data_IF_760935651168
#
_entry.id   IF_760935651168
#
_cell.length_a   1.000
_cell.length_b   1.000
_cell.length_c   1.000
_cell.angle_alpha   90.00
_cell.angle_beta   90.00
_cell.angle_gamma   90.00
#
_symmetry.space_group_name_H-M   'P 1'
#
loop_
_entity.id
_entity.type
_entity.pdbx_description
1 polymer ?
#
# COMPACT_ATOMS: atom_id res chain seq x y z
N UNK A 1 -11.11 -0.15 24.68
CA UNK A 1 -12.51 0.41 24.24
C UNK A 1 -11.66 -0.09 22.65
N UNK A 2 -12.15 -0.71 21.89
CA UNK A 2 -12.58 -1.28 20.18
C UNK A 2 -12.67 0.49 19.97
N UNK A 3 -11.35 0.91 19.07
CA UNK A 3 -11.74 2.17 17.89
C UNK A 3 -12.77 2.00 17.26
N UNK A 4 -13.87 2.83 17.36
CA UNK A 4 -14.67 3.05 16.24
C UNK A 4 -14.11 3.21 14.69
N UNK A 5 -14.89 2.17 13.33
CA UNK A 5 -13.97 1.70 12.32
C UNK A 5 -14.66 3.46 11.82
N UNK A 6 -13.58 3.71 10.43
CA UNK A 6 -13.53 4.46 10.04
C UNK A 6 -14.54 5.19 9.15
N UNK A 7 -15.09 6.58 9.59
CA UNK A 7 -16.37 7.11 8.60
C UNK A 7 -16.61 6.58 7.06
N UNK A 8 -15.46 6.94 6.76
CA UNK A 8 -14.89 6.12 5.08
C UNK A 8 -14.38 4.67 4.59
N UNK A 9 -14.36 3.74 3.92
CA UNK A 9 -14.05 2.63 3.86
C UNK A 9 -13.84 2.48 2.62
N UNK A 10 -12.53 1.45 1.96
CA UNK A 10 -12.69 0.60 0.81
C UNK A 10 -12.76 -0.70 0.82
N UNK A 11 -14.10 -0.90 0.07
CA UNK A 11 -14.54 -2.35 0.34
C UNK A 11 -13.80 -3.37 -0.91
N UNK A 12 -14.11 -2.79 -2.03
CA UNK A 12 -13.73 -3.61 -3.15
C UNK A 12 -13.18 -2.97 -4.34
N UNK A 13 -12.64 -3.51 -4.84
CA UNK A 13 -12.21 -3.07 -6.63
C UNK A 13 -13.06 -4.29 -7.46
N UNK A 14 -13.88 -4.28 -8.93
CA UNK A 14 -14.17 -5.18 -9.37
C UNK A 14 -13.88 -4.45 -10.64
N UNK A 15 -13.34 -5.77 -11.20
CA UNK A 15 -13.08 -6.19 -13.16
C UNK A 15 -13.76 -6.73 -13.65
N UNK A 16 -14.68 -6.08 -14.53
CA UNK A 16 -15.82 -6.86 -15.14
C UNK A 16 -15.33 -8.08 -16.32
N UNK A 17 -16.28 -8.52 -17.46
CA UNK A 17 -15.94 -9.10 -18.05
C UNK A 17 -14.86 -8.76 -19.20
N UNK A 18 -15.07 -7.13 -19.25
CA UNK A 18 -14.38 -6.53 -20.52
C UNK A 18 -12.89 -6.05 -19.61
N UNK A 19 -11.88 -6.26 -20.26
CA UNK A 19 -10.16 -6.48 -19.35
C UNK A 19 -9.87 -4.56 -19.29
N UNK A 20 -9.72 -4.97 -18.28
CA UNK A 20 -8.70 -3.38 -17.98
C UNK A 20 -7.28 -4.03 -17.93
N UNK A 21 -6.36 -3.75 -19.31
CA UNK A 21 -5.02 -4.30 -19.46
C UNK A 21 -5.15 -5.71 -19.27
N UNK A 22 -4.63 -6.13 -18.54
CA UNK A 22 -5.14 -7.97 -18.60
C UNK A 22 -6.23 -8.29 -17.29
N UNK A 23 -6.21 -7.42 -16.24
CA UNK A 23 -7.48 -7.57 -15.03
C UNK A 23 -8.88 -8.12 -15.82
N UNK A 24 -9.76 -9.07 -15.36
CA UNK A 24 -10.78 -9.36 -16.03
C UNK A 24 -11.49 -10.21 -14.82
N UNK A 25 -12.62 -10.05 -14.68
CA UNK A 25 -13.50 -11.11 -13.68
C UNK A 25 -12.85 -11.32 -12.75
N UNK A 26 -12.62 -10.13 -11.70
CA UNK A 26 -11.60 -10.51 -10.78
C UNK A 26 -12.16 -9.49 -10.12
N UNK A 27 -12.33 -9.35 -8.93
CA UNK A 27 -12.99 -8.86 -7.57
C UNK A 27 -11.82 -8.92 -6.43
N UNK A 28 -11.54 -7.92 -5.55
CA UNK A 28 -10.64 -7.51 -4.86
C UNK A 28 -11.25 -7.01 -4.13
N UNK A 29 -11.17 -7.41 -2.61
CA UNK A 29 -12.30 -6.88 -1.27
C UNK A 29 -10.84 -6.51 -0.29
N UNK A 30 -11.22 -5.63 0.49
CA UNK A 30 -9.96 -4.96 1.44
C UNK A 30 -10.13 -5.47 2.98
N UNK A 31 -9.66 -5.37 3.76
CA UNK A 31 -9.63 -5.42 5.31
C UNK A 31 -9.95 -4.54 5.88
N UNK A 32 -10.49 -4.13 6.57
CA UNK A 32 -10.40 -2.44 7.25
C UNK A 32 -9.37 -2.03 8.00
N UNK A 33 -8.57 -2.85 8.36
CA UNK A 33 -6.77 -2.07 8.65
C UNK A 33 -6.45 -2.24 7.77
N UNK A 34 -5.39 -3.66 7.69
CA UNK A 34 -4.02 -3.77 6.68
C UNK A 34 -4.75 -4.90 5.42
N UNK A 35 -4.65 -4.48 3.96
CA UNK A 35 -4.44 -5.41 3.18
C UNK A 35 -2.83 -5.67 2.73
N UNK A 36 -2.67 -6.64 2.04
CA UNK A 36 -1.47 -6.99 1.34
C UNK A 36 -2.26 -7.58 0.22
N UNK A 37 -1.67 -7.26 -0.88
CA UNK A 37 -1.81 -7.63 -2.24
C UNK A 37 -0.77 -8.12 -2.76
N UNK A 38 -0.41 -9.73 -2.98
CA UNK A 38 0.83 -10.40 -3.33
C UNK A 38 0.25 -11.00 -4.48
N UNK A 39 1.61 -11.52 -5.20
CA UNK A 39 1.31 -11.92 -6.68
C UNK A 39 2.82 -11.80 -7.56
N UNK A 40 2.93 -12.73 -8.55
CA UNK A 40 4.18 -12.43 -9.52
C UNK A 40 3.88 -11.29 -9.71
N UNK A 41 5.10 -10.51 -10.77
CA UNK A 41 5.31 -9.43 -11.01
C UNK A 41 4.54 -9.72 -12.32
N UNK A 42 4.02 -8.25 -12.57
CA UNK A 42 3.55 -8.00 -14.25
C UNK A 42 2.40 -8.20 -14.08
N UNK A 43 1.18 -8.85 -12.39
CA UNK A 43 0.06 -9.63 -12.73
C UNK A 43 -0.94 -8.22 -12.45
N UNK A 44 -0.56 -6.74 -12.38
CA UNK A 44 -1.58 -6.25 -12.55
C UNK A 44 -1.45 -5.39 -10.60
N UNK A 45 -0.61 -5.58 -10.09
CA UNK A 45 -0.34 -4.85 -8.60
C UNK A 45 -1.20 -3.51 -8.77
N UNK A 46 -0.10 -2.65 -9.27
CA UNK A 46 0.47 -1.65 -9.25
C UNK A 46 -1.38 -0.88 -9.79
N UNK A 47 -1.64 -1.17 -10.38
CA UNK A 47 -2.60 -0.90 -11.29
C UNK A 47 -3.76 -1.05 -10.46
N UNK A 48 -3.84 -2.07 -9.47
CA UNK A 48 -4.86 -2.10 -8.67
C UNK A 48 -4.73 -1.21 -7.46
N UNK A 49 -3.94 -0.79 -7.23
CA UNK A 49 -3.44 0.15 -6.11
C UNK A 49 -3.83 1.89 -6.95
N UNK A 50 -3.12 2.10 -8.15
CA UNK A 50 -3.47 3.39 -8.96
C UNK A 50 -4.86 3.13 -8.75
N UNK A 51 -5.37 2.44 -9.22
CA UNK A 51 -7.33 2.95 -9.69
C UNK A 51 -7.62 3.30 -7.99
N UNK A 52 -7.40 2.27 -7.44
CA UNK A 52 -7.96 2.66 -5.65
C UNK A 52 -7.65 4.27 -5.51
N UNK A 53 -6.28 4.36 -5.70
CA UNK A 53 -5.62 5.57 -4.79
C UNK A 53 -6.17 6.97 -5.68
N UNK A 54 -6.32 6.95 -7.16
CA UNK A 54 -7.32 7.55 -7.78
C UNK A 54 -8.88 7.57 -7.29
N UNK A 55 -9.23 7.11 -7.16
CA UNK A 55 -10.39 7.18 -6.14
C UNK A 55 -10.90 8.09 -5.23
N UNK A 56 -9.81 8.02 -4.33
CA UNK A 56 -10.20 8.86 -2.94
C UNK A 56 -9.10 9.94 -2.94
N UNK A 57 -9.49 11.21 -2.27
CA UNK A 57 -8.76 12.23 -1.58
C UNK A 57 -9.56 13.49 -1.15
N UNK A 58 -8.72 14.18 -0.88
CA UNK A 58 -9.09 15.41 -0.87
C UNK A 58 -9.09 16.37 -1.93
N UNK A 59 -10.16 17.49 -2.52
CA UNK A 59 -9.96 17.54 -4.13
C UNK A 59 -9.77 19.55 -3.78
N UNK A 60 -10.54 19.79 -2.72
CA UNK A 60 -10.66 21.31 -2.48
C UNK A 60 -9.16 22.11 -2.23
N UNK A 61 -9.05 23.24 -2.93
CA UNK A 61 -7.70 23.82 -3.65
C UNK A 61 -7.19 24.54 -2.16
N UNK A 62 -7.93 24.68 -1.60
CA UNK A 62 -7.45 25.18 0.09
C UNK A 62 -7.65 24.16 1.32
N UNK A 63 -7.62 22.74 0.73
CA UNK A 63 -7.57 21.61 1.90
C UNK A 63 -5.91 21.71 2.19
N UNK A 64 -5.71 20.32 3.08
CA UNK A 64 -4.70 20.29 4.15
C UNK A 64 -3.59 19.87 2.75
N UNK A 65 -2.30 20.41 3.33
CA UNK A 65 -1.50 19.03 2.85
C UNK A 65 -0.92 18.77 3.84
N UNK A 66 0.22 17.13 3.62
CA UNK A 66 0.78 16.63 4.03
C UNK A 66 2.33 17.18 4.54
N UNK A 67 3.36 16.22 5.26
CA UNK A 67 4.75 17.16 5.01
C UNK A 67 5.58 16.86 4.00
N UNK A 68 4.89 16.08 3.10
CA UNK A 68 5.49 16.01 1.80
C UNK A 68 5.58 17.24 1.14
N UNK A 69 4.29 18.24 1.24
CA UNK A 69 3.82 19.58 0.91
C UNK A 69 2.75 19.12 -0.20
N UNK A 70 2.00 18.23 -0.45
CA UNK A 70 1.14 17.61 -1.28
C UNK A 70 -0.24 17.28 -0.73
N UNK A 71 -1.12 17.68 -1.67
CA UNK A 71 -2.42 17.34 -1.01
C UNK A 71 -2.74 16.22 -0.64
N UNK A 72 -3.52 15.51 -0.01
CA UNK A 72 -3.59 14.20 0.83
C UNK A 72 -4.74 13.61 -0.69
N UNK A 73 -4.54 13.51 -1.85
CA UNK A 73 -5.31 12.97 -2.68
C UNK A 73 -4.05 12.29 -4.02
N UNK A 74 -3.96 10.77 -4.47
CA UNK A 74 -3.47 10.54 -6.09
C UNK A 74 -4.07 10.42 -6.93
N UNK A 75 -3.12 10.75 -7.98
CA UNK A 75 -3.77 10.40 -9.34
C UNK A 75 -3.26 9.58 -9.98
N UNK A 76 -4.12 8.46 -10.68
CA UNK A 76 -3.20 7.33 -11.57
C UNK A 76 -2.46 7.68 -12.54
N UNK A 77 -2.37 8.44 -12.82
CA UNK A 77 -1.31 9.33 -13.99
C UNK A 77 -0.04 9.30 -13.87
N UNK A 78 0.14 9.33 -12.24
CA UNK A 78 1.31 9.24 -11.61
C UNK A 78 2.06 8.51 -11.00
N UNK A 79 1.21 7.78 -10.92
CA UNK A 79 1.59 5.93 -10.85
C UNK A 79 1.82 4.75 -11.92
N UNK A 80 0.50 4.96 -12.47
CA UNK A 80 0.43 4.06 -14.03
C UNK A 80 0.67 5.07 -15.51
N UNK A 81 1.48 4.80 -16.42
CA UNK A 81 1.27 5.17 -17.78
C UNK A 81 0.54 4.43 -18.16
N UNK A 82 -0.57 5.33 -18.54
CA UNK A 82 -1.87 5.13 -19.26
C UNK A 82 -1.57 5.44 -20.18
N UNK A 83 -1.65 4.88 -21.59
CA UNK A 83 -1.86 5.01 -23.04
C UNK A 83 -2.95 5.19 -23.61
N UNK A 84 -3.40 6.06 -24.91
CA UNK A 84 -4.49 6.76 -25.39
C UNK A 84 -4.97 5.97 -25.89
N UNK A 85 -4.75 4.94 -26.69
CA UNK A 85 -5.43 3.47 -26.90
C UNK A 85 -6.04 2.79 -25.98
N UNK A 86 -5.91 2.67 -24.96
CA UNK A 86 -6.46 2.30 -24.03
C UNK A 86 -7.85 3.59 -23.73
N UNK A 87 -7.94 4.46 -23.76
CA UNK A 87 -9.49 4.96 -23.72
C UNK A 87 -10.01 4.35 -24.86
N UNK A 88 -9.27 4.05 -26.01
CA UNK A 88 -10.79 4.15 -26.97
C UNK A 88 -11.24 2.40 -27.10
N UNK A 89 -10.16 1.08 -26.22
CA UNK A 89 -10.96 0.32 -25.89
C UNK A 89 -11.90 0.69 -24.57
N UNK A 90 -11.63 1.21 -23.91
CA UNK A 90 -12.36 1.51 -22.78
C UNK A 90 -14.06 2.76 -22.65
N UNK A 91 -13.70 2.78 -24.10
CA UNK A 91 -15.56 4.00 -24.75
C UNK A 91 -16.40 2.87 -25.23
N UNK A 92 -15.42 1.34 -26.21
CA UNK A 92 -16.08 0.17 -26.61
C UNK A 92 -17.41 -0.49 -26.10
N UNK A 93 -17.01 -0.35 -24.56
CA UNK A 93 -17.95 -0.60 -23.73
C UNK A 93 -17.45 -0.43 -22.38
N UNK A 94 -18.26 0.93 -22.25
CA UNK A 94 -17.99 1.98 -21.02
C UNK A 94 -18.43 0.92 -19.38
N UNK A 95 -19.23 -0.11 -19.81
CA UNK A 95 -19.54 -1.08 -18.18
C UNK A 95 -18.79 -2.17 -17.86
N UNK A 96 -17.50 -1.99 -18.94
CA UNK A 96 -16.61 -3.09 -18.68
C UNK A 96 -15.49 -2.27 -17.81
N UNK A 97 -15.45 -0.89 -17.77
CA UNK A 97 -14.39 0.29 -16.64
C UNK A 97 -14.72 -0.63 -15.03
N UNK A 98 -13.44 -0.66 -14.83
CA UNK A 98 -13.32 -1.38 -12.98
C UNK A 98 -13.77 0.02 -12.20
N UNK A 99 -15.17 -1.24 -11.15
CA UNK A 99 -15.85 -0.71 -10.04
C UNK A 99 -15.34 -0.35 -8.84
N UNK A 100 -14.79 1.09 -8.04
CA UNK A 100 -14.45 0.63 -6.84
C UNK A 100 -15.73 1.09 -5.86
N UNK A 101 -15.73 0.08 -5.12
CA UNK A 101 -16.78 0.07 -4.38
C UNK A 101 -15.77 0.90 -2.54
N UNK A 102 -16.83 1.24 -2.19
CA UNK A 102 -17.00 1.88 -0.65
C UNK A 102 -17.96 2.93 0.15
N UNK A 103 -17.90 2.12 1.36
CA UNK A 103 -18.88 3.09 2.22
C UNK A 103 -18.30 4.35 3.27
N UNK A 104 -19.45 5.18 2.74
CA UNK A 104 -19.17 6.18 3.16
C UNK A 104 -20.30 6.97 4.27
N UNK A 105 -19.93 7.18 5.03
CA UNK A 105 -20.67 6.79 6.49
C UNK A 105 -21.81 6.20 6.85
N UNK A 106 -22.06 4.99 6.46
CA UNK A 106 -23.01 3.79 6.54
C UNK A 106 -23.46 3.83 5.06
N UNK A 107 -22.96 4.70 3.87
CA UNK A 107 -24.11 4.08 2.66
C UNK A 107 -23.10 3.66 2.11
N UNK A 108 -23.68 2.77 0.51
CA UNK A 108 -22.54 2.23 0.12
C UNK A 108 -22.09 3.28 -1.58
N UNK A 109 -20.89 3.46 -1.48
CA UNK A 109 -20.72 4.18 -3.21
C UNK A 109 -20.06 3.29 -4.30
N UNK A 110 -20.52 3.34 -5.47
CA UNK A 110 -20.29 2.14 -6.37
C UNK A 110 -19.38 3.69 -7.41
N UNK A 111 -17.96 3.95 -7.42
CA UNK A 111 -17.61 4.45 -8.61
C UNK A 111 -16.92 3.40 -9.41
N UNK A 112 -17.02 4.12 -10.71
CA UNK A 112 -16.95 3.62 -12.02
C UNK A 112 -15.24 4.43 -12.62
N UNK A 113 -14.50 3.72 -12.53
CA UNK A 113 -12.83 4.35 -13.02
C UNK A 113 -13.15 4.64 -14.86
N UNK A 114 -13.68 5.85 -15.48
CA UNK A 114 -14.23 6.08 -16.62
C UNK A 114 -12.70 6.60 -16.90
N UNK A 115 -12.35 5.83 -17.91
CA UNK A 115 -11.07 6.71 -18.95
C UNK A 115 -11.40 7.83 -19.86
N UNK A 116 -10.42 8.76 -19.74
CA UNK A 116 -10.54 9.27 -20.46
C UNK A 116 -9.54 10.28 -21.08
N UNK A 117 -9.28 11.09 -22.19
CA UNK A 117 -8.35 11.96 -22.51
C UNK A 117 -8.15 13.48 -22.04
N UNK A 118 -7.22 14.21 -21.45
CA UNK A 118 -6.75 15.84 -21.62
C UNK A 118 -6.52 16.29 -22.86
N UNK A 119 -6.87 16.95 -23.54
CA UNK A 119 -6.80 17.53 -24.92
C UNK A 119 -5.17 17.69 -24.77
N UNK A 120 -4.22 18.70 -23.56
CA UNK A 120 -3.22 18.78 -23.76
C UNK A 120 -1.78 18.10 -23.28
N UNK A 121 -2.55 16.64 -22.91
CA UNK A 121 -1.66 15.79 -22.47
C UNK A 121 -1.25 14.02 -23.39
N UNK A 122 -0.37 13.37 -23.87
CA UNK A 122 -0.31 12.66 -24.56
C UNK A 122 -0.40 11.69 -23.91
N UNK A 123 -1.46 11.47 -22.63
CA UNK A 123 -1.40 10.29 -21.60
C UNK A 123 -3.08 10.16 -21.47
N UNK A 124 -3.79 9.07 -20.98
CA UNK A 124 -4.79 8.95 -20.55
C UNK A 124 -5.22 9.17 -18.87
N UNK A 125 -6.27 9.55 -18.59
CA UNK A 125 -6.39 9.65 -17.17
C UNK A 125 -7.88 8.97 -16.86
N UNK A 126 -8.24 8.82 -15.19
CA UNK A 126 -9.66 8.06 -14.90
C UNK A 126 -9.76 8.90 -14.36
N UNK A 127 -11.22 9.43 -14.37
CA UNK A 127 -12.10 10.06 -13.67
C UNK A 127 -12.95 8.98 -13.13
N UNK A 128 -13.06 9.46 -11.58
CA UNK A 128 -13.93 8.24 -10.93
C UNK A 128 -15.85 8.59 -10.94
N UNK A 129 -16.79 8.02 -11.51
CA UNK A 129 -18.07 8.06 -11.79
C UNK A 129 -18.97 7.78 -11.14
N UNK A 130 -19.58 7.91 -10.18
CA UNK A 130 -20.67 7.50 -9.68
C UNK A 130 -21.64 6.68 -10.18
N UNK A 131 -21.74 5.35 -9.73
CA UNK A 131 -22.73 4.34 -10.82
C UNK A 131 -24.07 4.26 -9.99
N UNK A 132 -25.43 4.44 -10.51
CA UNK A 132 -26.63 4.70 -10.31
C UNK A 132 -26.81 5.96 -9.16
N UNK A 133 -28.72 5.63 -9.35
CA UNK A 133 -29.11 6.91 -8.32
C UNK A 133 -29.11 6.70 -7.30
N UNK A 134 -27.92 7.47 -6.34
CA UNK A 134 -28.38 7.19 -4.88
C UNK A 134 -28.98 8.59 -4.26
N UNK A 135 -30.05 8.34 -3.53
CA UNK A 135 -31.33 9.31 -3.57
C UNK A 135 -30.61 10.59 -2.61
N UNK A 136 -29.87 10.48 -1.70
CA UNK A 136 -28.25 11.05 -1.24
C UNK A 136 -27.36 10.84 -1.87
N UNK A 137 -26.89 10.85 -2.54
CA UNK A 137 -25.39 10.79 -3.06
C UNK A 137 -24.61 11.47 -2.28
N UNK A 138 -23.70 10.93 -1.04
CA UNK A 138 -22.85 11.60 -0.12
C UNK A 138 -21.56 12.28 -1.12
N UNK A 139 -21.16 11.60 -2.24
CA UNK A 139 -20.38 11.92 -3.00
C UNK A 139 -20.62 12.90 -4.32
N UNK A 140 -20.66 13.57 -5.06
CA UNK A 140 -20.54 14.02 -6.04
C UNK A 140 -20.38 13.26 -7.24
N UNK A 141 -20.99 13.00 -8.02
CA UNK A 141 -21.64 12.66 -9.31
C UNK A 141 -19.71 11.69 -10.46
N UNK A 142 -18.98 13.09 -10.11
CA UNK A 142 -16.82 12.45 -11.12
C UNK A 142 -16.37 12.97 -10.00
N UNK A 143 -17.39 13.60 -8.96
CA UNK A 143 -15.70 13.65 -7.48
C UNK A 143 -15.20 12.52 -6.63
N UNK A 144 -13.99 12.67 -6.66
CA UNK A 144 -12.96 11.53 -5.85
C UNK A 144 -14.20 11.26 -4.66
N UNK A 145 -14.09 9.92 -3.73
CA UNK A 145 -15.14 9.92 -2.16
C UNK A 145 -13.41 10.75 -1.21
N UNK A 146 -14.22 11.47 -0.23
CA UNK A 146 -13.26 12.27 0.17
C UNK A 146 -12.96 12.02 1.53
N UNK A 147 -12.11 10.73 1.36
CA UNK A 147 -11.35 10.29 2.54
C UNK A 147 -9.75 10.27 1.31
N UNK A 148 -9.06 11.28 2.94
CA UNK A 148 -7.67 11.70 2.99
C UNK A 148 -6.53 10.32 2.55
N UNK A 149 -5.88 10.67 1.20
CA UNK A 149 -5.39 9.66 0.50
C UNK A 149 -3.61 10.11 0.26
N UNK A 150 -2.62 8.99 0.74
CA UNK A 150 -1.57 9.12 0.50
C UNK A 150 -0.84 8.01 -0.35
N UNK A 151 -0.08 7.61 -1.63
CA UNK A 151 0.16 6.73 -2.22
C UNK A 151 1.52 7.12 -2.29
N UNK A 152 2.63 6.04 -1.69
CA UNK A 152 3.50 5.78 -1.42
C UNK A 152 4.47 4.71 -2.67
N UNK A 153 4.69 4.94 -3.41
CA UNK A 153 5.06 4.30 -4.72
C UNK A 153 6.55 3.90 -4.26
N UNK A 154 7.10 3.10 -5.47
CA UNK A 154 8.45 2.80 -5.78
C UNK A 154 9.37 3.85 -5.80
N UNK A 155 9.24 5.03 -6.08
CA UNK A 155 9.83 6.50 -6.38
C UNK A 155 10.68 6.84 -4.77
N UNK A 156 10.07 5.61 -3.50
CA UNK A 156 10.58 6.66 -2.28
C UNK A 156 12.00 5.41 -2.37
N UNK A 157 11.86 4.65 -3.21
CA UNK A 157 13.14 3.80 -2.54
C UNK A 157 14.48 4.43 -3.83
N UNK A 158 14.47 5.50 -4.11
CA UNK A 158 15.42 6.34 -4.77
C UNK A 158 16.63 6.86 -3.29
N UNK A 159 17.54 6.57 -3.81
CA UNK A 159 18.31 6.89 -2.57
C UNK A 159 18.70 8.37 -3.08
N UNK A 160 18.98 8.45 -1.76
CA UNK A 160 19.26 10.19 -1.70
C UNK A 160 20.85 10.29 -2.06
N UNK A 161 21.32 9.25 -1.27
CA UNK A 161 23.27 9.17 -1.60
C UNK A 161 23.28 9.11 -3.12
N UNK A 162 22.51 8.04 -3.88
CA UNK A 162 22.96 8.09 -5.05
C UNK A 162 22.64 9.16 -6.30
N UNK A 163 22.10 10.08 -5.67
CA UNK A 163 21.53 11.69 -6.69
C UNK A 163 23.19 12.57 -6.78
N UNK A 164 23.13 13.23 -7.90
CA UNK A 164 23.86 13.96 -7.50
C UNK A 164 23.89 15.27 -6.46
N UNK A 165 25.06 15.60 -5.85
CA UNK A 165 24.89 16.75 -4.56
C UNK A 165 24.89 18.13 -4.68
N UNK A 166 24.49 18.11 -6.51
CA UNK A 166 23.95 19.10 -6.32
C UNK A 166 21.96 19.57 -6.48
N UNK A 167 21.88 18.12 -6.97
CA UNK A 167 20.35 17.88 -7.04
C UNK A 167 19.93 17.45 -5.49
N UNK A 168 20.31 17.56 -4.52
CA UNK A 168 19.52 16.84 -3.14
C UNK A 168 19.48 18.17 -2.46
N UNK A 169 18.24 18.19 -1.76
CA UNK A 169 18.02 19.67 -1.20
C UNK A 169 17.62 18.94 0.04
N UNK A 170 18.52 19.36 1.47
CA UNK A 170 18.07 19.05 2.31
C UNK A 170 18.09 20.38 3.50
N UNK A 171 16.80 20.50 4.20
CA UNK A 171 16.49 21.47 4.95
C UNK A 171 15.85 20.91 6.37
N UNK A 172 16.04 21.70 7.43
CA UNK A 172 15.30 21.71 8.56
C UNK A 172 13.45 21.53 8.12
N UNK A 173 12.74 20.79 8.62
CA UNK A 173 11.22 20.81 8.65
C UNK A 173 10.55 20.86 10.32
N UNK A 174 10.24 22.27 10.48
CA UNK A 174 9.67 21.85 11.75
C UNK A 174 8.24 21.74 11.21
N UNK A 175 7.89 20.52 12.59
CA UNK A 175 7.03 19.86 12.54
C UNK A 175 6.53 19.96 14.06
N UNK A 176 5.16 19.55 14.74
CA UNK A 176 4.49 19.90 15.86
C UNK A 176 5.12 18.83 16.59
N UNK A 177 5.27 18.45 17.73
CA UNK A 177 6.04 17.79 18.79
C UNK A 177 5.57 16.42 18.60
N UNK A 178 4.44 16.10 18.80
CA UNK A 178 3.71 15.12 18.89
C UNK A 178 4.19 14.17 17.17
N UNK A 179 4.16 15.21 15.94
CA UNK A 179 4.65 14.42 14.89
C UNK A 179 5.55 13.78 14.79
N UNK A 180 6.74 14.83 14.96
CA UNK A 180 7.93 14.38 15.61
C UNK A 180 8.76 12.91 16.15
N UNK A 181 7.65 13.17 17.08
CA UNK A 181 7.92 12.16 18.46
C UNK A 181 6.89 10.82 18.05
N UNK A 182 6.07 11.37 17.05
CA UNK A 182 5.77 9.92 16.68
C UNK A 182 6.48 8.83 15.56
N UNK A 183 7.35 10.02 14.56
CA UNK A 183 8.60 9.92 13.64
C UNK A 183 9.33 8.98 14.14
N UNK A 184 9.77 9.50 15.52
CA UNK A 184 10.90 8.99 16.13
C UNK A 184 10.71 7.37 16.36
N UNK A 185 9.04 7.41 17.32
CA UNK A 185 9.02 6.16 17.62
C UNK A 185 8.41 4.78 16.78
N UNK A 186 7.95 5.34 15.76
CA UNK A 186 7.91 4.61 14.31
C UNK A 186 9.22 3.97 13.83
N UNK A 187 10.17 4.81 13.66
CA UNK A 187 11.35 4.45 13.32
C UNK A 187 12.26 3.55 14.47
N UNK A 188 12.21 3.96 14.97
CA UNK A 188 12.75 2.68 16.74
C UNK A 188 12.18 1.67 16.63
N UNK A 189 10.90 1.72 16.38
CA UNK A 189 10.10 0.12 16.78
C UNK A 189 10.48 -0.65 15.62
N UNK A 190 10.59 -0.12 14.41
CA UNK A 190 10.46 -1.03 13.54
C UNK A 190 12.39 -1.15 13.19
N UNK A 191 13.58 -0.20 12.82
CA UNK A 191 14.65 -0.54 13.34
C UNK A 191 15.05 -0.38 14.55
N UNK A 192 15.16 -2.05 15.18
CA UNK A 192 16.02 -2.18 16.76
C UNK A 192 17.25 -1.61 16.89
N UNK A 193 17.50 -1.03 17.74
CA UNK A 193 19.05 -0.21 17.97
C UNK A 193 19.48 0.90 17.62
N UNK A 194 18.31 1.43 16.65
CA UNK A 194 18.85 2.82 16.27
C UNK A 194 18.26 4.04 17.18
N UNK A 195 18.98 5.10 16.89
CA UNK A 195 18.94 6.28 17.68
C UNK A 195 18.23 7.69 17.35
N UNK A 196 16.90 7.15 16.35
CA UNK A 196 16.95 8.79 16.27
C UNK A 196 16.25 9.85 17.10
N UNK A 197 16.42 10.65 17.10
CA UNK A 197 16.24 11.79 17.59
C UNK A 197 14.73 13.20 16.55
N UNK A 198 14.42 14.13 17.26
CA UNK A 198 13.64 14.85 16.88
C UNK A 198 13.58 15.59 15.82
N UNK A 199 15.18 15.72 15.63
CA UNK A 199 15.18 16.98 14.46
C UNK A 199 15.15 16.68 12.97
N UNK A 200 14.05 16.59 13.14
CA UNK A 200 13.72 16.54 11.63
C UNK A 200 13.81 17.11 10.06
N UNK A 201 14.72 16.40 9.44
CA UNK A 201 14.93 17.10 8.28
C UNK A 201 13.89 16.92 6.93
N UNK A 202 13.74 17.67 6.09
CA UNK A 202 13.34 17.39 4.60
C UNK A 202 13.91 17.35 3.63
N UNK A 203 14.23 16.04 3.21
CA UNK A 203 14.81 15.92 1.91
C UNK A 203 13.84 16.04 0.38
N UNK A 204 14.97 15.89 -0.51
CA UNK A 204 13.71 15.75 -1.87
C UNK A 204 15.49 15.97 -2.87
N UNK A 205 15.03 15.72 -4.18
CA UNK A 205 15.96 15.44 -4.96
C UNK A 205 15.01 16.38 -6.28
N UNK A 206 15.55 17.38 -6.48
CA UNK A 206 15.63 18.11 -8.13
C UNK A 206 15.24 17.43 -8.97
N UNK A 207 14.33 17.62 -10.05
CA UNK A 207 13.54 16.83 -11.08
C UNK A 207 12.97 15.77 -10.83
N UNK A 208 13.36 14.97 -9.47
CA UNK A 208 12.47 13.84 -8.99
C UNK A 208 11.16 14.16 -8.38
N UNK A 209 10.08 13.44 -7.91
CA UNK A 209 9.02 13.76 -7.03
C UNK A 209 9.73 13.08 -5.84
N UNK A 210 10.56 12.84 -5.54
CA UNK A 210 11.33 12.18 -4.01
C UNK A 210 11.22 13.22 -3.67
N UNK A 211 10.21 13.14 -2.31
CA UNK A 211 10.51 14.09 -0.97
C UNK A 211 10.02 13.15 0.42
N UNK A 212 10.68 13.25 1.35
CA UNK A 212 10.40 12.52 2.56
C UNK A 212 11.20 13.54 3.66
N UNK A 213 10.69 13.05 4.78
CA UNK A 213 11.59 13.56 5.82
C UNK A 213 11.78 12.40 6.95
N UNK A 214 13.25 12.95 7.14
CA UNK A 214 13.61 12.13 7.83
C UNK A 214 14.28 12.52 9.28
N UNK A 215 13.96 11.17 10.71
CA UNK A 215 14.75 11.56 11.75
C UNK A 215 16.16 11.79 11.94
N UNK A 216 17.22 12.75 12.58
CA UNK A 216 18.12 12.72 12.99
C UNK A 216 18.80 11.55 13.68
N UNK A 217 20.15 11.25 13.07
CA UNK A 217 20.80 9.97 14.13
C UNK A 217 21.50 10.88 15.26
N UNK A 218 22.25 9.99 16.18
CA UNK A 218 23.38 10.53 16.73
C UNK A 218 24.24 9.97 16.17
N UNK A 219 24.79 8.87 15.25
CA UNK A 219 25.80 8.23 15.02
C UNK A 219 26.20 8.30 13.39
N UNK A 220 25.42 8.98 12.62
CA UNK A 220 25.50 9.25 11.12
C UNK A 220 24.09 10.63 11.02
N UNK A 221 24.76 11.74 9.75
CA UNK A 221 23.84 12.51 8.87
C UNK A 221 22.70 11.87 8.68
N UNK A 222 21.85 12.81 8.50
CA UNK A 222 20.48 12.46 7.86
C UNK A 222 20.28 12.09 6.44
N UNK A 223 21.11 12.17 5.83
CA UNK A 223 21.77 12.08 4.59
C UNK A 223 22.52 10.71 4.44
N UNK A 224 23.30 9.94 5.58
CA UNK A 224 23.97 9.51 5.16
C UNK A 224 23.07 8.16 5.59
N UNK A 225 22.16 7.46 5.29
CA UNK A 225 21.03 6.34 5.25
C UNK A 225 20.73 5.34 4.14
N UNK A 226 20.67 4.22 4.94
CA UNK A 226 20.20 3.47 3.71
C UNK A 226 19.13 3.80 3.38
N UNK A 227 18.89 2.51 1.96
CA UNK A 227 17.88 2.64 1.07
C UNK A 227 16.37 2.41 2.60
N UNK A 228 16.96 1.41 2.89
CA UNK A 228 15.34 0.50 4.09
C UNK A 228 15.06 2.10 4.51
N UNK A 229 16.17 2.83 5.24
CA UNK A 229 15.97 4.02 6.17
C UNK A 229 15.17 5.33 5.39
N UNK A 230 15.32 5.35 4.43
CA UNK A 230 14.82 6.29 3.48
C UNK A 230 13.58 5.58 3.17
N UNK A 231 13.29 4.81 2.70
CA UNK A 231 12.04 4.37 2.38
C UNK A 231 11.10 4.23 3.78
N UNK A 232 11.37 3.84 5.06
CA UNK A 232 10.99 4.27 6.59
C UNK A 232 11.00 5.27 6.61
N UNK A 233 11.41 6.41 6.30
CA UNK A 233 11.42 7.99 6.71
C UNK A 233 10.05 8.39 5.97
N UNK A 234 9.96 8.27 4.61
CA UNK A 234 8.80 8.28 3.90
C UNK A 234 7.54 7.78 4.33
N UNK A 235 7.18 6.84 4.69
CA UNK A 235 6.18 5.88 5.76
C UNK A 235 6.22 6.62 6.51
N UNK A 236 6.91 6.59 7.84
CA UNK A 236 6.51 7.87 8.89
C UNK A 236 6.33 9.30 8.40
N UNK A 237 6.88 10.14 7.59
CA UNK A 237 6.45 11.26 7.13
C UNK A 237 5.12 11.08 6.41
N UNK A 238 4.41 9.86 5.95
CA UNK A 238 3.30 9.85 5.61
C UNK A 238 2.51 9.73 6.77
N UNK A 239 2.61 9.09 7.84
CA UNK A 239 1.88 8.89 9.14
C UNK A 239 1.86 9.84 10.32
N UNK A 240 2.61 10.64 10.15
CA UNK A 240 2.84 12.05 10.63
C UNK A 240 1.78 13.25 9.77
N UNK A 241 1.92 12.75 8.89
CA UNK A 241 0.95 13.53 7.79
C UNK A 241 -1.05 13.66 8.49
N UNK A 242 -0.85 12.10 8.49
CA UNK A 242 -2.31 12.08 9.00
C UNK A 242 -2.38 12.61 10.60
N UNK A 243 -1.62 12.45 11.29
CA UNK A 243 -1.25 12.56 12.33
C UNK A 243 -1.75 13.71 12.95
N UNK A 244 -0.93 14.89 12.44
CA UNK A 244 -1.41 16.39 11.95
C UNK A 244 -3.02 16.46 11.51
N UNK A 245 -3.54 15.47 10.46
CA UNK A 245 -4.54 15.76 9.87
C UNK A 245 -5.77 16.04 10.64
N UNK A 246 -5.23 14.50 11.66
CA UNK A 246 -6.65 13.74 12.92
C UNK A 246 -6.28 15.18 13.75
N UNK A 247 -5.58 15.96 13.70
CA UNK A 247 -5.56 16.74 15.22
C UNK A 247 -5.98 18.26 14.52
N UNK A 248 -5.96 18.32 13.71
CA UNK A 248 -6.58 19.69 13.13
C UNK A 248 -7.85 19.42 12.54
N UNK A 249 -8.14 18.71 12.08
CA UNK A 249 -9.76 18.08 11.82
C UNK A 249 -10.27 17.58 12.95
N UNK A 250 -10.00 17.68 13.85
CA UNK A 250 -10.67 17.23 15.55
C UNK A 250 -11.81 15.76 15.17
N UNK A 251 -13.29 16.29 15.69
CA UNK A 251 -14.16 15.71 15.37
C UNK A 251 -14.61 14.97 13.86
N UNK A 252 -14.96 16.04 13.08
CA UNK A 252 -14.73 15.70 11.53
C UNK A 252 -13.65 14.60 11.23
N UNK A 253 -12.47 14.36 11.12
CA UNK A 253 -11.86 13.00 10.87
C UNK A 253 -12.28 12.39 10.69
N UNK A 254 -12.16 11.62 8.86
CA UNK A 254 -13.27 10.25 8.63
C UNK A 254 -12.12 9.15 8.41
N UNK A 255 -11.43 9.50 8.98
CA UNK A 255 -10.12 8.63 8.47
C UNK A 255 -8.69 8.51 7.76
N UNK A 256 -8.31 7.98 7.20
CA UNK A 256 -7.07 8.23 5.54
C UNK A 256 -6.96 6.96 5.05
N UNK A 257 -6.70 7.02 4.14
CA UNK A 257 -6.14 5.84 2.99
C UNK A 257 -4.59 5.76 2.94
N UNK A 258 -3.94 4.94 3.34
CA UNK A 258 -2.20 4.65 2.68
C UNK A 258 -2.22 3.97 1.98
N UNK A 259 -1.53 3.65 0.79
CA UNK A 259 -1.63 2.74 -0.49
C UNK A 259 0.17 2.70 -0.17
N UNK A 260 0.77 1.58 0.15
CA UNK A 260 2.09 1.57 -0.15
C UNK A 260 2.54 0.30 -1.57
N UNK A 261 2.77 1.16 -2.53
CA UNK A 261 3.53 -0.46 -3.45
C UNK A 261 4.96 -0.58 -2.88
N UNK A 262 4.67 -2.31 -3.50
CA UNK A 262 6.48 -2.65 -2.84
C UNK A 262 6.68 -2.51 -1.19
N UNK A 263 5.85 -2.93 -0.14
CA UNK A 263 6.19 -2.48 0.74
C UNK A 263 7.87 -2.78 1.63
N UNK A 264 8.09 -4.39 1.36
CA UNK A 264 9.29 -4.63 1.58
C UNK A 264 10.03 -4.09 1.09
N UNK A 265 10.26 -3.59 -0.14
CA UNK A 265 11.24 -3.29 -0.86
C UNK A 265 12.27 -2.45 -0.03
N UNK A 266 13.58 -2.80 0.31
CA UNK A 266 14.78 -2.30 1.19
C UNK A 266 15.46 -2.27 2.31
N UNK A 267 13.83 -3.40 2.60
CA UNK A 267 13.93 -3.33 4.26
C UNK A 267 14.69 -5.47 4.68
N UNK A 268 15.36 -5.26 5.53
CA UNK A 268 15.62 -6.62 6.28
C UNK A 268 14.73 -7.30 6.47
N UNK A 269 14.70 -8.72 6.53
CA UNK A 269 13.62 -9.46 6.40
C UNK A 269 13.09 -9.16 8.15
N UNK A 270 13.88 -9.39 9.23
CA UNK A 270 13.71 -8.83 10.46
C UNK A 270 12.78 -7.62 10.74
N UNK A 271 13.19 -6.79 9.78
CA UNK A 271 12.98 -4.82 9.83
C UNK A 271 11.11 -5.11 9.30
N UNK A 272 11.04 -5.74 8.60
CA UNK A 272 9.94 -6.37 7.90
C UNK A 272 8.58 -6.68 8.58
N UNK A 273 9.13 -7.64 9.84
CA UNK A 273 8.14 -8.47 10.36
C UNK A 273 7.55 -6.70 11.57
N UNK A 274 8.61 -5.90 12.24
CA UNK A 274 8.03 -5.09 12.96
C UNK A 274 7.85 -4.00 12.13
N UNK A 275 8.14 -3.90 11.12
CA UNK A 275 7.06 -2.82 9.98
C UNK A 275 5.54 -3.15 9.88
N UNK A 276 5.68 -4.54 10.08
CA UNK A 276 3.93 -5.04 10.04
C UNK A 276 3.12 -4.78 11.17
N UNK A 277 3.66 -5.21 12.01
CA UNK A 277 3.17 -5.22 13.41
C UNK A 277 3.11 -3.24 13.84
N UNK A 278 4.44 -2.41 13.39
CA UNK A 278 4.21 -0.79 13.80
C UNK A 278 3.09 -0.38 12.55
N UNK A 279 3.19 -0.81 11.70
CA UNK A 279 1.68 -0.24 10.53
C UNK A 279 0.15 -0.81 11.21
N UNK A 280 0.54 -2.26 11.66
CA UNK A 280 -0.70 -2.19 12.69
C UNK A 280 -1.26 -1.28 13.76
N UNK A 281 -0.43 -0.98 15.06
CA UNK A 281 -0.57 -0.39 15.79
C UNK A 281 -1.09 1.24 15.14
N UNK A 282 -0.05 1.95 14.16
CA UNK A 282 -0.14 2.97 13.71
C UNK A 282 -1.91 3.60 12.85
N UNK A 283 -2.22 2.23 12.17
CA UNK A 283 -3.58 2.32 11.18
C UNK A 283 -4.81 2.28 12.47
N UNK A 284 -4.59 1.29 13.50
CA UNK A 284 -6.05 2.11 14.52
C UNK A 284 -5.63 3.65 15.19
N UNK A 285 -4.26 3.32 15.60
CA UNK A 285 -4.36 4.60 16.18
C UNK A 285 -4.38 5.97 15.38
N UNK A 286 -4.45 5.65 14.32
CA UNK A 286 -4.81 7.21 13.06
C UNK A 286 -5.85 6.85 12.23
N UNK A 287 -7.09 5.79 12.66
CA UNK A 287 -7.71 5.27 12.19
C UNK A 287 -7.42 4.90 10.64
N UNK A 288 -6.59 4.61 10.02
CA UNK A 288 -6.05 4.63 8.84
C UNK A 288 -6.67 3.06 8.20
N UNK A 289 -6.62 3.06 7.05
CA UNK A 289 -7.13 1.74 6.28
C UNK A 289 -5.37 1.43 5.27
N UNK A 290 -4.63 0.66 5.15
CA UNK A 290 -3.66 0.97 4.33
C UNK A 290 -4.07 -0.24 3.62
N UNK A 291 -4.08 -0.18 2.15
CA UNK A 291 -3.17 -1.13 1.18
C UNK A 291 -1.94 -1.15 0.70
N UNK A 292 -1.35 -2.66 0.77
CA UNK A 292 0.06 -2.10 0.44
C UNK A 292 0.54 -3.67 -0.66
N UNK A 293 1.24 -3.85 -1.90
CA UNK A 293 2.04 -4.78 -2.69
C UNK A 293 2.92 -5.46 -1.73
N UNK A 294 3.46 -6.39 -2.06
CA UNK A 294 4.86 -7.36 -1.15
C UNK A 294 5.24 -8.57 -2.23
N UNK A 295 6.26 -8.73 -2.53
CA UNK A 295 6.83 -9.87 -2.57
C UNK A 295 7.49 -10.41 -1.54
N UNK A 296 7.31 -10.22 -0.43
CA UNK A 296 8.01 -10.65 0.86
C UNK A 296 7.26 -12.38 1.47
N UNK A 297 7.29 -13.48 1.52
CA UNK A 297 7.16 -14.24 2.22
C UNK A 297 6.94 -14.27 3.99
N UNK A 298 8.39 -13.58 4.58
CA UNK A 298 8.36 -12.96 5.79
C UNK A 298 6.84 -12.09 6.46
N UNK A 299 6.65 -10.90 5.12
CA UNK A 299 5.28 -10.09 5.23
C UNK A 299 3.95 -10.67 5.35
N UNK A 300 3.43 -11.53 4.62
CA UNK A 300 2.92 -12.13 3.90
C UNK A 300 2.65 -13.23 5.35
N UNK A 301 2.94 -13.78 5.81
CA UNK A 301 3.21 -14.34 7.05
C UNK A 301 2.36 -14.10 8.18
N UNK A 302 3.33 -12.54 8.65
CA UNK A 302 2.91 -11.78 9.56
C UNK A 302 1.65 -11.40 9.63
N UNK A 303 1.50 -11.28 8.36
CA UNK A 303 -0.12 -10.49 8.35
C UNK A 303 -1.50 -11.69 7.81
N UNK A 304 -0.94 -13.09 7.30
CA UNK A 304 -1.86 -14.01 6.68
C UNK A 304 -2.57 -14.26 8.00
N UNK A 305 -3.59 -14.32 8.74
CA UNK A 305 -4.21 -15.60 9.54
C UNK A 305 -4.28 -16.84 9.39
N UNK A 306 -3.62 -17.82 10.22
CA UNK A 306 -3.80 -19.12 9.98
C UNK A 306 -5.58 -19.22 9.45
N UNK A 307 -5.52 -19.93 8.41
CA UNK A 307 -7.09 -20.77 7.92
C UNK A 307 -7.65 -19.78 6.87
N UNK A 308 -6.60 -18.56 6.03
CA UNK A 308 -6.90 -17.93 4.82
C UNK A 308 -8.26 -17.06 4.88
N UNK A 309 -8.28 -16.07 4.17
CA UNK A 309 -9.25 -15.50 3.58
C UNK A 309 -10.48 -15.00 4.29
N UNK A 310 -10.10 -14.72 5.64
CA UNK A 310 -11.18 -14.35 6.33
C UNK A 310 -11.09 -12.73 6.46
N UNK A 311 -12.42 -12.37 5.30
CA UNK A 311 -12.74 -11.39 5.00
C UNK A 311 -13.23 -10.70 5.99
N UNK A 312 -13.62 -11.01 7.13
CA UNK A 312 -14.26 -10.18 8.46
C UNK A 312 -12.86 -9.72 9.54
N UNK A 313 -11.87 -10.52 9.28
CA UNK A 313 -10.66 -10.25 9.54
C UNK A 313 -10.16 -8.56 9.88
N UNK A 314 -9.49 -7.86 10.65
CA UNK A 314 -9.13 -6.48 10.26
C UNK A 314 -7.56 -6.38 9.21
N UNK A 315 -7.15 -7.72 9.24
CA UNK A 315 -6.25 -7.76 8.26
C UNK A 315 -6.03 -9.02 7.23
N UNK A 316 -5.78 -8.92 6.18
CA UNK A 316 -6.09 -9.78 5.40
C UNK A 316 -5.31 -10.09 4.09
N UNK A 317 -4.35 -11.11 3.67
CA UNK A 317 -3.76 -11.50 2.40
C UNK A 317 -4.57 -11.97 1.07
N UNK A 318 -3.99 -11.08 0.01
CA UNK A 318 -4.82 -11.10 -1.60
C UNK A 318 -3.76 -11.84 -1.94
N UNK A 319 -4.01 -12.51 -2.62
CA UNK A 319 -2.28 -13.61 -3.83
C UNK A 319 -3.56 -13.65 -4.97
N UNK A 320 -2.65 -12.87 -5.93
CA UNK A 320 -2.95 -12.96 -7.66
C UNK A 320 -2.18 -13.94 -7.85
N UNK A 321 -2.62 -14.84 -8.64
CA UNK A 321 -1.93 -16.17 -9.95
C UNK A 321 -1.86 -15.81 -10.96
N UNK A 322 -1.21 -16.13 -12.16
CA UNK A 322 -1.78 -16.00 -13.47
C UNK A 322 -1.24 -14.66 -14.14
N UNK A 323 0.05 -14.74 -14.90
CA UNK A 323 0.81 -13.28 -15.11
C UNK A 323 -0.28 -13.10 -16.55
N UNK A 324 -0.46 -13.98 -17.42
CA UNK A 324 -1.62 -14.17 -18.64
C UNK A 324 -2.98 -13.70 -18.40
N UNK A 325 -3.32 -14.10 -17.32
CA UNK A 325 -5.08 -13.69 -16.89
C UNK A 325 -5.23 -13.93 -15.15
N UNK A 326 -5.02 -12.44 -14.96
CA UNK A 326 -4.58 -12.31 -13.58
C UNK A 326 -6.03 -12.80 -12.73
N UNK A 327 -6.07 -13.73 -11.84
CA UNK A 327 -7.08 -13.87 -10.75
C UNK A 327 -6.37 -14.24 -9.29
N UNK A 328 -7.74 -14.38 -8.82
CA UNK A 328 -7.58 -15.03 -7.05
C UNK A 328 -7.23 -16.28 -7.28
N UNK A 329 -6.17 -16.85 -6.45
CA UNK A 329 -5.70 -17.93 -6.24
C UNK A 329 -7.04 -18.43 -5.38
N UNK A 330 -7.10 -19.93 -5.98
CA UNK A 330 -8.30 -20.57 -5.30
C UNK A 330 -8.34 -21.45 -3.94
N UNK A 331 -6.56 -21.69 -3.58
CA UNK A 331 -6.52 -22.01 -2.03
C UNK A 331 -5.42 -20.71 -1.63
N UNK A 332 -6.05 -19.65 -1.05
CA UNK A 332 -5.54 -18.62 -0.59
C UNK A 332 -4.36 -19.31 1.00
N UNK A 333 -4.25 -20.15 1.05
CA UNK A 333 -3.53 -20.89 2.33
C UNK A 333 -2.51 -20.23 2.27
N UNK A 334 -1.54 -20.00 3.36
CA UNK A 334 -0.11 -19.91 3.44
C UNK A 334 0.35 -21.31 2.20
N UNK A 335 0.42 -22.17 2.88
CA UNK A 335 1.35 -23.35 2.38
C UNK A 335 1.03 -23.05 0.63
N UNK A 336 -0.28 -22.50 -0.02
CA UNK A 336 -0.15 -22.65 -1.14
C UNK A 336 0.72 -21.55 -1.67
N UNK A 337 0.26 -20.45 -0.80
CA UNK A 337 1.32 -19.23 -1.58
C UNK A 337 2.64 -19.39 -1.69
N UNK A 338 3.06 -20.14 -0.70
CA UNK A 338 4.84 -20.36 -0.31
C UNK A 338 4.87 -21.30 -1.43
N UNK A 339 4.33 -22.45 -1.91
CA UNK A 339 4.42 -23.52 -2.86
C UNK A 339 4.73 -22.44 -4.31
N UNK A 340 4.00 -21.79 -4.95
CA UNK A 340 3.68 -20.59 -5.70
C UNK A 340 4.76 -19.79 -6.00
N UNK A 341 5.18 -18.95 -4.95
CA UNK A 341 5.91 -17.91 -4.87
C UNK A 341 7.82 -19.06 -4.83
N UNK A 342 8.39 -19.89 -4.40
CA UNK A 342 9.19 -21.29 -4.66
C UNK A 342 8.82 -21.60 -5.74
N UNK A 343 7.99 -21.22 -6.39
CA UNK A 343 7.79 -21.80 -7.74
C UNK A 343 8.17 -23.29 -7.95
N UNK A 344 7.38 -23.77 -6.75
CA UNK A 344 6.88 -25.47 -6.52
C UNK A 344 6.47 -26.01 -7.62
N UNK A 345 6.37 -26.46 -8.78
CA UNK A 345 4.88 -26.92 -9.44
C UNK A 345 4.06 -27.85 -8.66
N UNK A 346 2.93 -28.21 -8.70
CA UNK A 346 1.74 -28.81 -8.13
C UNK A 346 2.03 -30.24 -8.29
N UNK A 347 2.76 -31.05 -8.95
CA UNK A 347 3.82 -31.81 -9.48
C UNK A 347 4.59 -32.47 -8.74
N UNK A 348 5.13 -31.46 -7.80
CA UNK A 348 6.56 -31.50 -7.16
C UNK A 348 6.06 -32.63 -5.98
N UNK A 349 6.76 -33.70 -6.11
CA UNK A 349 6.42 -34.72 -5.23
C UNK A 349 6.53 -33.97 -4.08
N UNK A 350 5.80 -34.02 -3.12
CA UNK A 350 6.35 -33.78 -1.44
C UNK A 350 7.34 -33.88 -1.00
N UNK A 351 8.42 -33.35 -0.27
CA UNK A 351 9.66 -33.86 0.05
C UNK A 351 9.27 -34.42 0.66
N UNK A 352 9.34 -35.75 1.05
CA UNK A 352 9.21 -36.90 1.65
C UNK A 352 10.05 -36.33 2.63
N UNK A 353 9.70 -35.69 4.26
CA UNK A 353 11.25 -35.76 4.64
C UNK A 353 11.56 -37.23 5.17
N UNK A 354 12.59 -37.47 4.03
CA UNK A 354 13.59 -38.69 4.43
C UNK A 354 13.66 -38.76 6.17
N UNK A 355 13.05 -39.21 6.71
CA UNK A 355 12.93 -39.56 8.04
C UNK A 355 14.99 -40.00 8.16
N UNK A 356 15.78 -40.15 8.69
CA UNK A 356 17.33 -40.15 8.71
C UNK A 356 16.95 -41.48 9.50
N UNK A 357 17.32 -42.62 8.50
CA UNK A 357 17.52 -44.03 8.85
C UNK A 357 18.30 -43.88 9.85
N UNK A 358 17.94 -44.50 10.96
CA UNK A 358 19.10 -44.69 12.44
C UNK A 358 19.46 -46.30 12.41
N UNK A 359 21.17 -46.42 11.92
CA UNK A 359 21.34 -47.93 12.09
C UNK A 359 22.00 -48.14 13.49
N UNK A 360 21.04 -48.97 13.92
CA UNK A 360 22.03 -49.33 15.27
C UNK A 360 22.43 -50.41 15.38
N UNK A 361 23.58 -50.37 15.34
CA UNK A 361 24.57 -51.78 15.41
C UNK A 361 24.55 -52.13 17.10
N UNK A 362 24.19 -53.81 17.61
CA UNK A 362 24.64 -54.13 19.00
C UNK A 362 25.93 -55.18 18.38
N UNK A 363 26.81 -54.89 19.08
CA UNK A 363 27.82 -55.92 19.55
C UNK A 363 27.20 -57.44 20.07
N UNK A 364 27.41 -57.85 20.05
CA UNK A 364 27.31 -59.32 20.88
C UNK A 364 28.19 -59.95 21.26
N UNK A 365 28.28 -59.79 22.73
CA UNK A 365 29.51 -60.33 23.74
C UNK A 365 29.42 -61.52 23.19
N UNK A 366 30.12 -62.06 22.77
CA UNK A 366 30.03 -63.36 22.65
C UNK A 366 31.04 -63.72 24.17
N UNK A 367 30.55 -64.81 25.20
CA UNK A 367 31.10 -65.06 26.15
C UNK A 367 32.05 -66.47 26.06
#
# INVERSE_FOLDING_TARGET
MTVPPPKIQVRSINFGAAPFRKLRNVEVKFAHRLTLIAGHNGIGKSTILGLVANTFGITAKSGPRSYFGEPFRANIERIVYLALDEVAISQVDPSGAPVVSASVHGVEVHKRCAMTQRSEWNRARVVPRTIGKVEEDPVGQDAKIPLPTIYLGIKRLTSIGEADEKEVESTPLEMHEDDSALMVDFVRSVILGSSPNINITRQSIKGSRKKSAQPGYETHDAQAISVGQDSLGSIATALASFNRLKRDSGGDYAGGLLIIDELDAGFHPHAIVNLAKALKRYAERLMLQIIATTHSPSLIETIHPEGGGNLNAPDCVIYLVDTRNPRLAEDQSLAAIRRDMDLQSDDAPELRTVRPTLYIYFEDLVS
#
